data_IF_755768306639
#
_entry.id   IF_755768306639
#
_cell.length_a   1.000
_cell.length_b   1.000
_cell.length_c   1.000
_cell.angle_alpha   90.00
_cell.angle_beta   90.00
_cell.angle_gamma   90.00
#
_symmetry.space_group_name_H-M   'P 1'
#
loop_
_entity.id
_entity.type
_entity.pdbx_description
1 polymer ?
#
# COMPACT_ATOMS: atom_id res chain seq x y z
N UNK A 1 24.70 42.35 5.64
CA UNK A 1 23.42 42.92 5.69
C UNK A 1 22.75 43.37 4.50
N UNK A 2 21.99 42.75 3.17
CA UNK A 2 21.44 42.58 2.41
C UNK A 2 19.89 42.13 2.66
N UNK A 3 19.25 43.13 2.46
CA UNK A 3 17.33 43.05 2.74
C UNK A 3 17.01 42.62 1.56
N UNK A 4 16.05 41.47 1.02
CA UNK A 4 15.64 41.10 -0.44
C UNK A 4 14.25 41.95 0.05
N UNK A 5 13.47 42.41 -1.31
CA UNK A 5 12.13 42.98 -0.54
C UNK A 5 10.94 41.84 -1.42
N UNK A 6 10.66 41.93 -0.76
CA UNK A 6 8.86 41.46 -0.61
C UNK A 6 8.11 41.23 -2.00
N UNK A 7 7.81 40.51 -2.82
CA UNK A 7 7.10 41.16 -4.42
C UNK A 7 5.52 40.22 -3.77
N UNK A 8 4.60 41.47 -3.82
CA UNK A 8 3.66 41.57 -3.62
C UNK A 8 2.56 40.74 -4.60
N UNK A 9 2.36 39.81 -4.61
CA UNK A 9 1.73 39.44 -5.79
C UNK A 9 -0.12 39.09 -5.34
N UNK A 10 -0.52 40.34 -6.82
CA UNK A 10 -1.75 40.71 -6.51
C UNK A 10 -3.10 39.44 -7.02
N UNK A 11 -3.95 39.77 -6.11
CA UNK A 11 -5.04 38.63 -6.61
C UNK A 11 -6.04 39.29 -8.12
N UNK A 12 -6.02 38.45 -9.11
CA UNK A 12 -7.18 39.08 -9.85
C UNK A 12 -8.63 37.77 -9.94
N UNK A 13 -9.38 38.33 -9.50
CA UNK A 13 -10.47 37.50 -9.04
C UNK A 13 -11.25 38.08 -10.48
N UNK A 14 -11.36 36.55 -10.81
CA UNK A 14 -12.17 36.03 -12.12
C UNK A 14 -13.88 35.85 -11.51
N UNK A 15 -14.72 36.73 -11.88
CA UNK A 15 -16.21 36.31 -11.64
C UNK A 15 -16.83 35.43 -12.49
N UNK A 16 -17.38 34.61 -11.81
CA UNK A 16 -18.43 33.93 -12.28
C UNK A 16 -19.21 34.03 -13.36
N UNK A 17 -20.15 33.72 -14.14
CA UNK A 17 -20.95 33.98 -15.06
C UNK A 17 -21.84 32.55 -15.01
N UNK A 18 -22.87 32.38 -14.84
CA UNK A 18 -24.14 31.50 -14.45
C UNK A 18 -24.53 31.37 -15.90
N UNK A 19 -24.84 30.48 -16.18
CA UNK A 19 -26.08 30.75 -17.69
C UNK A 19 -26.93 29.01 -17.17
N UNK A 20 -28.17 29.43 -17.12
CA UNK A 20 -28.91 28.58 -16.98
C UNK A 20 -29.90 28.38 -18.18
N UNK A 21 -30.40 27.02 -18.16
CA UNK A 21 -31.47 26.78 -18.74
C UNK A 21 -31.10 25.21 -19.64
N UNK A 22 -31.91 24.15 -19.76
CA UNK A 22 -32.96 24.23 -19.07
C UNK A 22 -33.49 22.71 -19.46
N UNK A 23 -34.95 22.44 -18.67
CA UNK A 23 -35.88 21.29 -18.41
C UNK A 23 -36.02 20.49 -20.25
N UNK A 24 -35.69 19.23 -19.84
CA UNK A 24 -36.95 18.65 -20.78
C UNK A 24 -36.94 17.22 -20.38
N UNK A 25 -38.30 16.83 -19.81
CA UNK A 25 -38.44 15.44 -19.19
C UNK A 25 -39.34 14.17 -20.73
N UNK A 26 -38.65 13.23 -20.32
CA UNK A 26 -39.46 12.32 -20.77
C UNK A 26 -39.25 10.67 -20.13
N UNK A 27 -40.20 9.96 -19.72
CA UNK A 27 -40.37 8.88 -19.10
C UNK A 27 -40.54 8.02 -19.89
N UNK A 28 -40.27 6.40 -20.17
CA UNK A 28 -41.28 5.56 -20.10
C UNK A 28 -40.02 4.43 -19.44
N UNK A 29 -40.82 3.53 -18.89
CA UNK A 29 -41.27 1.96 -18.55
C UNK A 29 -40.92 0.92 -18.22
N UNK A 30 -40.74 0.56 -17.34
CA UNK A 30 -40.75 -0.85 -16.52
C UNK A 30 -40.66 -1.96 -17.56
N UNK A 31 -39.83 -2.56 -17.80
CA UNK A 31 -40.41 -4.08 -17.34
C UNK A 31 -39.59 -4.74 -16.57
N UNK A 32 -39.89 -5.87 -15.15
CA UNK A 32 -39.49 -6.60 -14.01
C UNK A 32 -39.88 -7.83 -15.42
N UNK A 33 -39.61 -8.78 -15.50
CA UNK A 33 -40.03 -10.26 -14.80
C UNK A 33 -39.14 -11.19 -13.62
N UNK A 34 -40.27 -11.63 -12.87
CA UNK A 34 -40.29 -12.37 -11.99
C UNK A 34 -39.53 -13.42 -11.53
N UNK A 35 -38.82 -14.01 -10.65
CA UNK A 35 -38.85 -15.49 -10.29
C UNK A 35 -38.88 -16.47 -10.49
N UNK A 36 -37.90 -17.26 -10.39
CA UNK A 36 -38.46 -18.56 -9.90
C UNK A 36 -37.41 -19.34 -8.54
N UNK A 37 -37.43 -19.82 -7.14
CA UNK A 37 -36.62 -20.35 -6.56
C UNK A 37 -36.93 -21.90 -6.87
N UNK A 38 -35.76 -22.76 -6.74
CA UNK A 38 -35.69 -24.10 -5.90
C UNK A 38 -34.02 -24.20 -5.61
N UNK A 39 -34.86 -24.63 -4.01
CA UNK A 39 -33.89 -25.52 -3.07
C UNK A 39 -34.61 -26.72 -3.30
N UNK A 40 -33.73 -27.99 -3.05
CA UNK A 40 -33.94 -28.88 -1.88
C UNK A 40 -32.63 -29.46 -1.46
N UNK A 41 -32.18 -29.26 -0.53
CA UNK A 41 -33.13 -30.61 0.38
C UNK A 41 -31.64 -31.52 0.84
N UNK A 42 -30.67 -31.41 1.89
CA UNK A 42 -30.49 -32.65 2.69
C UNK A 42 -29.54 -34.15 2.13
N UNK A 43 -28.97 -34.21 3.04
CA UNK A 43 -29.28 -36.01 3.43
C UNK A 43 -27.37 -35.93 4.21
N UNK A 44 -27.77 -35.86 5.63
CA UNK A 44 -26.68 -36.24 6.84
C UNK A 44 -25.97 -37.85 6.16
N UNK A 45 -24.95 -38.08 6.69
CA UNK A 45 -24.49 -39.04 7.31
C UNK A 45 -23.48 -39.16 8.20
N UNK A 46 -23.67 -39.38 9.57
CA UNK A 46 -23.11 -39.46 10.72
C UNK A 46 -22.53 -41.40 10.56
N UNK A 47 -21.17 -41.37 10.82
CA UNK A 47 -20.36 -42.90 11.34
C UNK A 47 -19.18 -42.30 11.99
N UNK A 48 -18.82 -42.04 13.14
CA UNK A 48 -18.74 -43.20 14.22
C UNK A 48 -17.26 -43.80 14.38
N UNK A 49 -16.95 -43.07 15.72
CA UNK A 49 -15.43 -43.82 16.51
C UNK A 49 -14.44 -44.77 16.23
N UNK A 50 -13.49 -44.73 16.68
CA UNK A 50 -13.00 -45.21 17.66
C UNK A 50 -11.45 -45.05 17.58
N UNK A 51 -11.08 -44.66 19.17
CA UNK A 51 -10.42 -45.30 19.90
C UNK A 51 -8.51 -45.04 20.10
N UNK A 52 -8.24 -44.43 21.06
CA UNK A 52 -7.20 -44.53 21.62
C UNK A 52 -5.72 -45.55 21.09
N UNK A 53 -4.46 -45.25 21.58
CA UNK A 53 -3.59 -46.12 21.91
C UNK A 53 -2.09 -44.69 22.85
N UNK A 54 -2.07 -44.73 23.24
CA UNK A 54 -1.03 -44.50 24.41
C UNK A 54 0.50 -44.89 24.11
N UNK A 55 1.35 -44.54 23.96
CA UNK A 55 2.79 -44.89 24.44
C UNK A 55 3.53 -43.52 24.85
N UNK A 56 3.98 -44.07 26.09
CA UNK A 56 5.00 -43.01 26.54
C UNK A 56 6.10 -43.29 25.69
N UNK A 57 6.98 -42.27 25.81
CA UNK A 57 8.93 -42.67 25.49
C UNK A 57 9.54 -41.29 25.47
N UNK A 58 9.91 -40.78 26.39
CA UNK A 58 11.37 -40.62 26.63
C UNK A 58 11.54 -38.74 25.84
N UNK A 59 11.42 -38.14 27.08
CA UNK A 59 12.48 -36.79 27.18
C UNK A 59 14.17 -37.00 26.50
N UNK A 60 14.06 -36.20 25.63
CA UNK A 60 14.97 -35.59 24.99
C UNK A 60 15.53 -34.02 24.82
N UNK A 61 15.96 -33.31 26.16
CA UNK A 61 15.60 -32.32 26.15
C UNK A 61 17.44 -32.14 25.49
N UNK A 62 16.94 -31.17 24.29
CA UNK A 62 18.16 -30.60 23.25
C UNK A 62 17.93 -28.76 23.88
N UNK A 63 18.58 -28.40 24.60
CA UNK A 63 18.62 -27.29 25.01
C UNK A 63 20.05 -26.90 23.34
N UNK A 64 19.46 -26.39 22.07
CA UNK A 64 19.69 -25.82 21.66
C UNK A 64 20.44 -24.07 21.83
N UNK A 65 20.91 -23.94 22.88
CA UNK A 65 21.77 -22.55 22.88
C UNK A 65 22.05 -22.19 21.67
N UNK A 66 21.25 -21.19 20.93
CA UNK A 66 21.80 -20.58 19.85
C UNK A 66 21.86 -19.32 20.30
N UNK A 67 22.56 -18.52 21.25
CA UNK A 67 23.10 -17.65 21.25
C UNK A 67 23.95 -17.14 20.05
N UNK A 68 22.62 -16.93 19.18
CA UNK A 68 22.84 -15.97 18.10
C UNK A 68 23.01 -14.28 18.41
N UNK A 69 24.57 -14.12 18.38
CA UNK A 69 24.96 -12.67 18.26
C UNK A 69 23.99 -11.78 17.62
N UNK A 70 23.39 -10.79 18.94
CA UNK A 70 22.39 -9.85 18.00
C UNK A 70 23.59 -8.84 16.97
N UNK A 71 23.77 -9.18 16.30
CA UNK A 71 24.70 -8.16 15.40
C UNK A 71 23.48 -7.02 15.44
N UNK A 72 24.02 -5.84 15.59
CA UNK A 72 23.37 -4.72 15.67
C UNK A 72 23.16 -4.16 14.50
N UNK A 73 21.48 -4.26 14.43
CA UNK A 73 21.47 -3.94 12.82
C UNK A 73 21.56 -2.48 12.81
N UNK A 74 21.73 -2.13 11.89
CA UNK A 74 22.54 -0.61 11.09
C UNK A 74 20.99 -0.47 10.52
N UNK A 75 20.27 0.60 11.18
CA UNK A 75 19.03 1.40 10.78
C UNK A 75 19.55 2.88 9.88
N UNK A 76 18.77 2.46 8.98
CA UNK A 76 18.68 3.79 8.03
C UNK A 76 17.82 4.88 8.30
N UNK A 77 17.56 6.18 7.54
CA UNK A 77 16.42 7.01 7.59
C UNK A 77 16.17 7.32 6.46
N UNK A 78 14.53 7.11 6.11
CA UNK A 78 13.70 7.31 4.84
C UNK A 78 13.12 8.70 5.56
N UNK A 79 12.32 9.51 4.45
CA UNK A 79 11.00 9.94 4.28
C UNK A 79 10.00 8.92 4.06
N UNK A 80 9.05 8.69 4.51
CA UNK A 80 8.00 8.54 4.37
C UNK A 80 6.44 9.00 3.34
N UNK A 81 6.11 8.20 2.84
CA UNK A 81 4.92 8.92 2.19
C UNK A 81 3.84 7.76 1.85
N UNK A 82 2.74 7.57 1.22
CA UNK A 82 1.74 6.59 1.49
C UNK A 82 1.15 6.63 -0.16
N UNK A 83 0.72 5.55 -0.70
CA UNK A 83 -0.07 5.62 -2.30
C UNK A 83 -1.15 4.44 -2.07
N UNK A 84 -2.25 4.75 -3.03
CA UNK A 84 -2.98 3.46 -3.01
C UNK A 84 -2.90 2.90 -4.66
N UNK A 85 -2.77 1.65 -4.42
CA UNK A 85 -2.60 1.03 -5.46
C UNK A 85 -4.04 0.39 -5.67
N UNK A 86 -5.27 0.45 -5.83
CA UNK A 86 -6.49 0.38 -6.12
C UNK A 86 -6.99 1.92 -5.82
N UNK A 87 -7.39 2.93 -6.33
CA UNK A 87 -7.94 3.95 -5.67
C UNK A 87 -9.25 3.83 -6.23
N UNK A 88 -10.40 4.81 -5.73
CA UNK A 88 -11.78 4.74 -5.93
C UNK A 88 -11.83 5.23 -7.30
N UNK A 89 -12.61 4.95 -7.89
CA UNK A 89 -12.98 5.63 -9.15
C UNK A 89 -13.29 7.11 -9.03
N UNK A 90 -12.89 8.05 -9.24
CA UNK A 90 -13.31 9.41 -9.34
C UNK A 90 -12.79 10.10 -8.29
N UNK A 91 -11.77 9.56 -7.56
CA UNK A 91 -10.84 10.03 -6.53
C UNK A 91 -9.58 10.83 -7.51
N UNK A 92 -9.37 11.56 -7.04
CA UNK A 92 -8.11 12.37 -7.23
C UNK A 92 -6.90 11.54 -8.14
N UNK A 93 -6.34 10.45 -7.09
CA UNK A 93 -5.28 8.96 -7.42
C UNK A 93 -5.92 8.44 -8.05
N UNK A 94 -6.67 8.02 -8.84
CA UNK A 94 -7.29 7.56 -10.29
C UNK A 94 -7.46 8.58 -11.00
N UNK A 95 -8.06 9.83 -11.15
CA UNK A 95 -7.88 10.69 -12.20
C UNK A 95 -6.91 11.56 -12.27
N UNK A 96 -5.90 11.83 -11.79
CA UNK A 96 -5.07 13.20 -11.87
C UNK A 96 -3.69 12.67 -11.71
N UNK A 97 -3.28 11.43 -11.56
CA UNK A 97 -2.41 10.43 -11.52
C UNK A 97 -2.47 9.21 -11.81
N UNK A 98 -3.51 8.85 -12.96
CA UNK A 98 -3.96 7.63 -13.68
C UNK A 98 -3.92 6.29 -12.72
N UNK A 99 -3.83 6.57 -11.26
CA UNK A 99 -4.01 5.61 -10.75
C UNK A 99 -5.09 4.48 -10.70
N UNK A 100 -5.97 4.54 -11.69
CA UNK A 100 -7.18 3.50 -12.39
C UNK A 100 -6.61 2.58 -13.39
N UNK A 101 -6.31 3.48 -14.30
CA UNK A 101 -5.03 2.56 -15.12
C UNK A 101 -4.05 1.48 -14.66
N UNK A 102 -3.24 2.00 -13.81
CA UNK A 102 -1.97 1.22 -13.03
C UNK A 102 -2.77 0.46 -11.78
N UNK A 103 -3.67 0.33 -11.80
CA UNK A 103 -4.23 -0.80 -10.24
C UNK A 103 -3.79 -1.99 -10.58
N UNK A 104 -3.04 -2.09 -9.67
CA UNK A 104 -2.42 -3.57 -9.22
C UNK A 104 -1.20 -3.59 -10.31
N UNK A 105 -0.77 -2.40 -10.97
CA UNK A 105 0.38 -3.11 -11.42
C UNK A 105 1.47 -2.24 -10.64
N UNK A 106 2.45 -3.20 -10.30
CA UNK A 106 4.22 -2.91 -10.09
C UNK A 106 5.40 -2.98 -10.90
N UNK A 107 6.10 -2.10 -10.92
CA UNK A 107 7.08 -2.07 -11.78
C UNK A 107 8.31 -3.51 -11.42
N UNK A 108 7.99 -4.02 -10.32
CA UNK A 108 9.24 -5.21 -9.97
C UNK A 108 8.07 -6.44 -10.61
N UNK A 109 6.93 -6.34 -11.28
CA UNK A 109 5.96 -7.93 -11.57
C UNK A 109 5.88 -7.93 -12.27
N UNK A 110 5.81 -8.98 -13.29
CA UNK A 110 5.22 -9.01 -15.16
C UNK A 110 3.61 -8.62 -14.97
N UNK A 111 2.92 -9.18 -13.80
CA UNK A 111 1.34 -9.54 -14.16
C UNK A 111 0.58 -8.45 -13.05
N UNK A 112 -0.15 -7.94 -13.74
CA UNK A 112 -1.53 -7.40 -12.42
C UNK A 112 -1.55 -8.04 -11.49
N UNK A 113 -2.14 -7.26 -10.27
CA UNK A 113 -2.15 -7.81 -9.32
C UNK A 113 -3.66 -7.97 -8.63
N UNK A 114 -4.18 -8.74 -7.88
CA UNK A 114 -5.72 -8.33 -7.68
C UNK A 114 -5.62 -7.04 -6.22
N UNK A 115 -6.79 -6.88 -6.03
CA UNK A 115 -7.00 -5.63 -4.44
C UNK A 115 -6.88 -6.97 -4.13
N UNK A 116 -7.24 -8.17 -3.69
CA UNK A 116 -7.41 -9.01 -2.94
C UNK A 116 -5.44 -9.40 -2.07
N UNK A 117 -5.00 -9.47 -3.34
CA UNK A 117 -3.78 -9.94 -3.54
C UNK A 117 -2.78 -8.60 -2.62
N UNK A 118 -3.12 -7.65 -3.45
CA UNK A 118 -2.45 -6.09 -2.82
C UNK A 118 -3.13 -5.92 -1.21
N UNK A 119 -3.71 -6.53 -0.64
CA UNK A 119 -4.42 -6.14 0.87
C UNK A 119 -3.30 -7.23 1.68
N UNK A 120 -2.95 -8.19 1.28
CA UNK A 120 -2.63 -9.80 1.48
C UNK A 120 -1.10 -8.88 2.23
N UNK A 121 -0.37 -8.50 0.84
CA UNK A 121 0.88 -8.22 1.12
C UNK A 121 1.52 -7.12 1.47
N UNK A 122 2.53 -7.08 1.99
CA UNK A 122 3.52 -5.57 2.21
C UNK A 122 4.65 -5.15 1.23
N UNK A 123 3.89 -4.23 0.78
CA UNK A 123 4.34 -3.39 -0.43
C UNK A 123 4.61 -2.07 -0.05
N UNK A 124 5.74 -1.93 -0.98
CA UNK A 124 6.71 -0.17 -0.56
C UNK A 124 7.10 -0.09 -2.02
N UNK A 125 7.41 1.01 -2.54
CA UNK A 125 8.21 1.85 -3.67
C UNK A 125 9.00 2.67 -3.00
N UNK A 126 10.02 2.58 -3.78
CA UNK A 126 11.36 3.55 -3.56
C UNK A 126 11.70 4.81 -4.94
N UNK A 127 12.04 5.40 -4.54
CA UNK A 127 12.39 6.63 -5.64
C UNK A 127 13.01 5.78 -7.24
N UNK A 128 13.23 5.88 -8.24
CA UNK A 128 13.77 5.63 -9.46
C UNK A 128 15.18 5.31 -9.38
N UNK A 129 15.57 6.30 -8.66
CA UNK A 129 17.20 6.06 -8.80
C UNK A 129 17.87 5.08 -7.87
N UNK A 130 16.97 4.79 -6.94
CA UNK A 130 17.13 3.61 -6.08
C UNK A 130 16.82 2.53 -6.32
N UNK A 131 16.06 1.99 -7.15
CA UNK A 131 15.30 1.22 -7.82
C UNK A 131 16.20 0.03 -7.90
N UNK A 132 17.00 0.05 -8.93
CA UNK A 132 18.04 -0.86 -9.41
C UNK A 132 18.49 -1.73 -8.69
N UNK A 133 18.95 -1.03 -7.21
CA UNK A 133 19.73 -1.60 -5.97
C UNK A 133 18.65 -2.10 -5.06
N UNK A 134 17.49 -1.81 -4.94
CA UNK A 134 16.57 -2.29 -3.77
C UNK A 134 15.46 -3.02 -4.50
N UNK A 135 15.14 -3.40 -5.64
CA UNK A 135 13.85 -3.72 -6.54
C UNK A 135 14.27 -5.25 -6.10
N UNK A 136 12.65 -5.83 -5.40
CA UNK A 136 12.42 -6.91 -5.14
C UNK A 136 13.03 -7.62 -3.78
N UNK A 137 14.18 -6.52 -2.79
CA UNK A 137 14.41 -6.61 -1.62
C UNK A 137 13.39 -6.41 -0.37
N UNK A 138 13.94 -6.77 0.54
CA UNK A 138 12.40 -7.10 1.51
C UNK A 138 13.46 -6.08 2.84
N UNK A 139 12.69 -4.91 2.62
CA UNK A 139 13.14 -4.08 4.50
C UNK A 139 12.14 -4.37 5.34
N UNK A 140 12.96 -4.49 6.81
CA UNK A 140 12.42 -4.11 8.08
C UNK A 140 12.02 -2.41 7.96
N UNK A 141 11.13 -2.05 8.01
CA UNK A 141 10.47 -0.94 8.74
C UNK A 141 10.31 -0.23 9.95
N UNK A 142 10.55 0.61 10.44
CA UNK A 142 10.22 0.60 12.03
C UNK A 142 9.80 1.98 12.26
N UNK A 143 8.39 2.25 13.06
CA UNK A 143 7.93 3.87 13.11
C UNK A 143 7.37 3.29 14.58
N UNK A 144 7.43 4.27 15.52
CA UNK A 144 6.84 4.58 16.73
C UNK A 144 6.73 3.54 17.39
N UNK A 145 7.35 2.36 17.66
CA UNK A 145 7.46 0.96 17.91
C UNK A 145 6.83 0.12 17.44
N UNK A 146 6.33 -0.22 16.12
CA UNK A 146 6.35 -0.82 15.45
C UNK A 146 7.21 -1.17 14.56
N UNK A 147 6.89 -2.78 13.79
CA UNK A 147 7.80 -2.80 12.52
C UNK A 147 6.66 -3.75 11.78
N UNK A 148 7.69 -3.60 10.25
CA UNK A 148 6.51 -4.29 9.16
C UNK A 148 8.04 -4.43 8.65
N UNK A 149 7.80 -5.73 7.85
CA UNK A 149 9.03 -6.29 6.84
C UNK A 149 7.75 -6.16 5.49
N UNK A 150 8.30 -5.42 4.35
CA UNK A 150 7.81 -5.36 3.23
C UNK A 150 8.56 -5.28 2.30
N UNK A 151 8.27 -5.53 0.87
CA UNK A 151 9.22 -6.13 -0.23
C UNK A 151 9.17 -4.53 -1.47
N UNK A 152 10.65 -4.23 -1.76
CA UNK A 152 10.53 -2.93 -2.83
C UNK A 152 9.68 -4.44 -3.87
N UNK A 153 8.05 -3.80 -4.13
CA UNK A 153 7.95 -3.82 -5.29
C UNK A 153 7.66 -3.16 -6.74
N UNK A 154 7.56 -1.79 -5.83
CA UNK A 154 7.14 -0.75 -6.87
C UNK A 154 8.43 0.19 -7.00
N UNK A 155 8.22 1.49 -7.79
CA UNK A 155 9.50 2.73 -7.82
C UNK A 155 8.43 4.11 -7.81
N UNK A 156 8.74 4.89 -7.90
CA UNK A 156 8.27 6.01 -7.39
C UNK A 156 8.64 7.02 -8.62
N UNK A 157 8.27 7.32 -9.86
CA UNK A 157 9.02 7.89 -11.07
C UNK A 157 8.75 9.66 -10.71
N UNK A 158 9.95 10.04 -10.85
CA UNK A 158 9.58 11.74 -11.05
C UNK A 158 8.63 12.00 -12.37
N UNK A 159 8.72 11.43 -13.38
CA UNK A 159 8.22 11.56 -14.71
C UNK A 159 6.72 11.02 -14.63
N UNK A 160 6.31 10.80 -13.25
CA UNK A 160 4.68 10.36 -13.03
C UNK A 160 4.27 11.63 -12.37
N UNK A 161 4.78 12.58 -11.74
CA UNK A 161 4.49 13.72 -10.97
C UNK A 161 5.10 14.71 -10.76
N UNK A 162 5.97 15.10 -11.95
CA UNK A 162 6.33 16.33 -11.63
C UNK A 162 7.62 16.51 -10.72
N UNK A 163 8.47 15.50 -10.76
CA UNK A 163 9.38 14.97 -9.39
C UNK A 163 9.26 15.55 -8.42
N UNK A 164 7.85 15.07 -7.73
CA UNK A 164 7.39 14.49 -6.71
C UNK A 164 8.31 13.81 -5.61
N UNK A 165 8.84 12.43 -6.42
CA UNK A 165 9.59 11.74 -5.68
C UNK A 165 11.13 12.01 -5.21
N UNK A 166 11.61 12.92 -5.86
CA UNK A 166 12.74 13.80 -5.34
C UNK A 166 12.47 14.93 -4.68
N UNK A 167 11.27 15.30 -3.97
CA UNK A 167 10.78 16.51 -2.84
C UNK A 167 10.37 15.75 -2.26
N UNK A 168 9.46 14.81 -1.92
CA UNK A 168 9.22 13.88 -1.10
C UNK A 168 10.40 13.20 -0.47
N UNK A 169 12.14 12.38 -0.98
CA UNK A 169 12.71 12.23 -0.67
C UNK A 169 13.31 12.99 0.59
N UNK A 170 13.46 14.39 0.22
CA UNK A 170 14.11 15.60 0.53
C UNK A 170 15.45 15.48 1.49
N UNK A 171 16.07 16.21 1.98
CA UNK A 171 17.10 16.34 2.64
C UNK A 171 18.17 14.92 2.79
N UNK A 172 17.15 14.37 3.43
CA UNK A 172 17.44 12.60 3.56
C UNK A 172 17.65 12.11 2.10
N UNK A 173 17.33 12.21 0.98
CA UNK A 173 17.68 11.77 -0.21
C UNK A 173 17.15 10.41 -0.60
N UNK A 174 16.33 9.53 0.52
CA UNK A 174 15.62 8.60 0.26
C UNK A 174 14.52 8.49 0.86
N UNK A 175 13.73 7.88 -0.20
CA UNK A 175 12.18 7.58 -0.11
C UNK A 175 11.37 6.33 0.37
N UNK A 176 10.79 6.32 1.13
CA UNK A 176 9.78 4.56 1.06
C UNK A 176 8.64 5.12 0.68
N UNK A 177 8.19 4.79 -0.46
CA UNK A 177 6.14 4.86 -0.60
C UNK A 177 5.42 3.88 -0.26
N UNK A 178 4.79 3.72 0.81
CA UNK A 178 4.29 3.05 1.52
C UNK A 178 2.82 2.55 1.24
N UNK A 179 2.40 1.37 0.39
CA UNK A 179 0.95 0.70 -0.28
C UNK A 179 -0.06 1.26 1.09
N UNK A 180 -1.38 1.95 1.00
CA UNK A 180 -2.18 2.23 1.70
C UNK A 180 -2.45 0.62 3.03
N UNK A 181 -2.47 0.02 2.47
CA UNK A 181 -3.25 -1.40 3.32
C UNK A 181 -1.37 -1.92 3.91
N UNK A 182 -0.58 -2.20 3.53
CA UNK A 182 0.79 -1.89 4.15
C UNK A 182 0.95 -0.86 5.08
N UNK A 183 0.83 0.29 4.63
CA UNK A 183 0.34 1.45 5.83
C UNK A 183 -0.32 1.50 7.23
N UNK A 184 -1.40 0.57 6.69
CA UNK A 184 -2.63 0.31 7.68
C UNK A 184 -2.32 -0.79 8.55
N UNK A 185 -1.41 -1.69 7.93
CA UNK A 185 -0.80 -2.76 9.12
C UNK A 185 -0.03 -2.33 9.95
N UNK A 186 1.05 -1.35 9.07
CA UNK A 186 2.12 -0.61 9.59
C UNK A 186 1.70 0.51 11.03
N UNK A 187 0.80 1.59 10.39
CA UNK A 187 0.30 2.68 11.17
C UNK A 187 -1.15 2.26 12.38
N UNK A 188 -1.46 1.59 11.97
CA UNK A 188 -3.20 0.85 12.56
C UNK A 188 -4.11 1.89 11.70
N UNK A 189 -3.83 2.67 10.77
CA UNK A 189 -5.02 3.34 9.86
C UNK A 189 -4.09 3.68 8.29
N UNK A 190 -5.33 3.80 7.67
CA UNK A 190 -5.30 3.96 6.61
C UNK A 190 -4.84 5.10 6.04
N UNK A 191 -3.60 5.36 4.97
CA UNK A 191 -3.14 6.62 4.34
C UNK A 191 -2.42 7.60 5.88
N UNK A 192 -2.13 6.98 6.68
CA UNK A 192 -1.58 7.25 8.03
C UNK A 192 0.23 7.33 8.23
N UNK A 193 0.70 7.10 6.69
CA UNK A 193 1.91 7.04 7.00
C UNK A 193 2.87 8.25 6.22
N UNK A 194 3.39 8.84 7.04
CA UNK A 194 4.09 10.39 6.74
C UNK A 194 5.31 10.51 7.87
N UNK A 195 6.24 11.53 7.29
CA UNK A 195 7.61 11.93 7.67
C UNK A 195 8.53 10.74 7.71
N UNK A 196 9.25 10.90 8.96
CA UNK A 196 10.64 9.79 9.10
C UNK A 196 10.49 8.73 9.26
N UNK A 197 10.59 7.63 8.63
CA UNK A 197 10.64 6.23 8.87
C UNK A 197 12.31 5.35 9.14
N UNK A 198 12.67 4.61 10.42
CA UNK A 198 14.09 3.63 9.89
C UNK A 198 13.39 2.89 9.62
N UNK A 199 14.37 2.14 8.22
CA UNK A 199 14.14 1.01 8.01
C UNK A 199 15.74 0.04 7.54
N UNK A 200 15.75 -1.14 7.42
CA UNK A 200 17.03 -1.88 6.80
C UNK A 200 16.92 -2.87 6.16
N UNK A 201 17.88 -3.43 5.25
CA UNK A 201 17.94 -4.27 4.41
C UNK A 201 17.98 -5.71 4.98
N UNK A 202 16.63 -6.39 4.83
CA UNK A 202 17.02 -7.87 5.23
C UNK A 202 17.65 -8.95 4.56
N UNK A 203 17.81 -8.62 2.98
CA UNK A 203 18.37 -9.37 2.02
C UNK A 203 19.07 -8.68 0.94
N UNK A 204 19.36 -7.55 1.82
CA UNK A 204 20.42 -6.50 0.23
C UNK A 204 22.25 -7.29 0.99
N UNK A 205 22.84 -8.13 0.33
CA UNK A 205 23.88 -8.25 0.05
C UNK A 205 25.29 -7.56 -0.77
#
# INVERSE_FOLDING_TARGET
>A
MTTRPFLLSLFFAVTASLIACGDDSSSNSSTTPESSSVAPSSSDTAIDSNESNNSSGSDATVESSASATKADTVWNKAYLTWYTSWPEPGSEECEDYNGCTWAGWFAGLEDQKTEEWVSEHNIIAVHEKDWQKYKLKTFRLRKKGRTLDAVVYDMCSDDDCDGCCTENAGDLGFLIDIESYSCERLSGKKGACDGIIEWTCLDCD
#
